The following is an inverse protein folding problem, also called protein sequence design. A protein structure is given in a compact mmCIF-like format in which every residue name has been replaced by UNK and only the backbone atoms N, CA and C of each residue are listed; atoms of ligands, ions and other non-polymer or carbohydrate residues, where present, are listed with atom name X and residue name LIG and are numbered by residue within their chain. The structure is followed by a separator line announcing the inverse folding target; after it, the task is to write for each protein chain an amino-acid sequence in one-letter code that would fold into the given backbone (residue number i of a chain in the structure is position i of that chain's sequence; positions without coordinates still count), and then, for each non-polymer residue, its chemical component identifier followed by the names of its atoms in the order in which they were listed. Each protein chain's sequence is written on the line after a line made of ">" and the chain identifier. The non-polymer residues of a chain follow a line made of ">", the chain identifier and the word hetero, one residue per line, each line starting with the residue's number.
data_IF_567689423781
#
_entry.id   IF_567689423781
#
_cell.length_a   1.000
_cell.length_b   1.000
_cell.length_c   1.000
_cell.angle_alpha   90.00
_cell.angle_beta   90.00
_cell.angle_gamma   90.00
#
_symmetry.space_group_name_H-M   'P 1'
#
loop_
_entity.id
_entity.type
_entity.pdbx_description
1 polymer ?
#
# COMPACT_ATOMS: atom_id res chain seq x y z
N UNK A 1 38.43 -110.29 23.39
CA UNK A 1 37.55 -110.91 23.47
C UNK A 1 36.98 -111.73 24.70
N UNK A 2 36.01 -111.17 25.24
CA UNK A 2 35.70 -111.53 26.67
C UNK A 2 35.37 -113.37 26.43
N UNK A 3 36.12 -114.13 26.78
CA UNK A 3 35.47 -115.55 26.85
C UNK A 3 34.52 -115.67 27.46
N UNK A 4 33.66 -116.80 26.19
CA UNK A 4 32.03 -117.04 26.58
C UNK A 4 32.77 -117.67 28.46
N UNK A 5 31.44 -117.27 28.90
CA UNK A 5 31.58 -118.45 30.29
C UNK A 5 31.28 -119.80 29.98
N UNK A 6 32.45 -120.80 30.66
CA UNK A 6 32.41 -121.85 30.39
C UNK A 6 30.94 -123.03 29.93
N UNK A 7 30.24 -122.18 30.48
CA UNK A 7 28.70 -123.22 30.27
C UNK A 7 28.05 -122.79 29.13
N UNK A 8 28.75 -121.86 27.84
CA UNK A 8 28.21 -121.21 26.61
C UNK A 8 29.47 -121.80 25.76
N UNK A 9 30.35 -121.99 25.99
CA UNK A 9 31.48 -123.16 25.28
C UNK A 9 31.76 -124.33 24.94
N UNK A 10 30.79 -124.54 23.85
CA UNK A 10 30.40 -125.97 23.55
C UNK A 10 31.88 -126.34 22.93
N UNK A 11 32.74 -126.06 22.91
CA UNK A 11 33.60 -126.56 21.83
C UNK A 11 34.71 -127.29 22.67
N UNK A 12 35.16 -126.61 24.64
CA UNK A 12 35.78 -127.17 25.46
C UNK A 12 35.10 -128.41 26.29
N UNK A 13 33.26 -128.79 26.49
CA UNK A 13 32.96 -130.04 26.63
C UNK A 13 31.53 -129.75 25.90
N UNK A 14 31.32 -131.23 25.04
CA UNK A 14 30.57 -131.50 24.51
C UNK A 14 29.62 -132.03 25.48
N UNK A 15 29.45 -132.24 26.53
CA UNK A 15 28.35 -133.05 26.65
C UNK A 15 27.32 -132.16 28.09
N UNK A 16 25.84 -132.57 27.01
CA UNK A 16 25.02 -131.76 27.08
C UNK A 16 23.94 -132.38 28.32
N UNK A 17 25.00 -132.39 29.28
CA UNK A 17 24.31 -132.94 30.87
C UNK A 17 23.42 -131.41 31.07
N UNK A 18 21.95 -132.03 32.04
CA UNK A 18 20.85 -131.06 32.12
C UNK A 18 21.19 -130.10 33.17
N UNK A 19 22.39 -130.20 34.53
CA UNK A 19 22.84 -129.17 34.73
C UNK A 19 23.91 -128.19 34.40
N UNK A 20 24.22 -127.98 33.45
CA UNK A 20 24.96 -127.50 32.32
C UNK A 20 24.00 -127.00 31.70
N UNK A 21 22.88 -127.20 31.37
CA UNK A 21 21.66 -126.39 30.47
C UNK A 21 20.92 -125.77 31.72
N UNK A 22 20.61 -125.58 32.50
CA UNK A 22 20.15 -125.00 33.32
C UNK A 22 21.12 -123.38 33.88
N UNK A 23 22.05 -124.24 34.14
CA UNK A 23 23.42 -122.94 34.17
C UNK A 23 23.56 -121.88 32.90
N UNK A 24 23.47 -122.47 32.10
CA UNK A 24 23.67 -121.97 30.71
C UNK A 24 22.24 -121.18 30.08
N UNK A 25 21.31 -121.76 30.66
CA UNK A 25 20.01 -120.94 30.47
C UNK A 25 19.75 -119.93 31.33
N UNK A 26 20.15 -120.14 33.02
CA UNK A 26 19.63 -119.14 33.82
C UNK A 26 20.52 -117.68 33.27
N UNK A 27 21.77 -118.09 33.09
CA UNK A 27 22.99 -116.97 32.05
C UNK A 27 22.94 -116.54 31.23
N UNK A 28 21.78 -116.89 30.18
CA UNK A 28 21.54 -116.63 29.33
C UNK A 28 19.47 -115.44 29.48
N UNK A 29 19.42 -116.05 30.66
CA UNK A 29 17.97 -115.29 31.15
C UNK A 29 18.23 -113.90 31.81
N UNK A 30 19.39 -114.51 32.45
CA UNK A 30 19.85 -113.17 33.03
C UNK A 30 20.51 -111.99 32.55
N UNK A 31 20.96 -112.61 30.93
CA UNK A 31 21.47 -111.80 30.17
C UNK A 31 20.13 -110.93 29.34
N UNK A 32 19.47 -111.64 29.21
CA UNK A 32 18.55 -111.42 28.52
C UNK A 32 16.70 -109.98 28.60
N UNK A 33 17.67 -110.77 30.99
CA UNK A 33 17.06 -109.77 31.61
C UNK A 33 17.29 -108.32 31.75
N UNK A 34 18.87 -108.29 31.69
CA UNK A 34 20.02 -107.14 31.28
C UNK A 34 19.19 -106.56 30.29
N UNK A 35 19.11 -107.07 28.85
CA UNK A 35 18.78 -106.74 28.05
C UNK A 35 17.63 -105.98 27.80
N UNK A 36 16.70 -106.48 28.29
CA UNK A 36 15.28 -106.05 28.40
C UNK A 36 15.07 -104.68 29.45
N UNK A 37 15.88 -104.71 30.53
CA UNK A 37 16.20 -103.82 31.23
C UNK A 37 16.42 -102.46 30.55
N UNK A 38 17.39 -102.86 29.52
CA UNK A 38 17.98 -101.24 28.40
C UNK A 38 16.90 -100.86 27.59
N UNK A 39 16.01 -101.68 27.22
CA UNK A 39 15.37 -101.62 25.81
C UNK A 39 14.55 -99.93 26.32
N UNK A 40 13.26 -100.48 27.07
CA UNK A 40 12.95 -99.27 27.87
C UNK A 40 13.69 -97.40 27.86
N UNK A 41 14.64 -97.64 28.40
CA UNK A 41 15.87 -96.48 28.59
C UNK A 41 16.05 -95.66 26.78
N UNK A 42 16.36 -96.82 25.86
CA UNK A 42 15.66 -96.06 24.66
C UNK A 42 14.50 -95.59 24.17
N UNK A 43 13.54 -96.16 24.37
CA UNK A 43 12.52 -95.59 24.11
C UNK A 43 12.06 -94.07 24.72
N UNK A 44 12.80 -94.68 26.53
CA UNK A 44 12.25 -93.22 26.91
C UNK A 44 13.40 -92.05 26.48
N UNK A 45 14.27 -92.06 25.93
CA UNK A 45 15.31 -91.86 25.70
C UNK A 45 15.02 -90.81 24.15
N UNK A 46 14.21 -91.59 23.24
CA UNK A 46 14.18 -91.12 22.21
C UNK A 46 12.42 -90.17 22.37
N UNK A 47 12.15 -90.57 23.53
CA UNK A 47 10.60 -89.36 23.50
C UNK A 47 11.44 -88.33 24.45
N UNK A 48 12.23 -88.42 25.46
CA UNK A 48 13.16 -87.11 26.04
C UNK A 48 13.38 -86.47 24.88
N UNK A 49 14.22 -87.02 23.66
CA UNK A 49 14.73 -86.36 23.06
C UNK A 49 13.80 -85.44 22.16
N UNK A 50 12.73 -85.95 21.72
CA UNK A 50 11.93 -85.61 21.15
C UNK A 50 11.08 -84.07 21.52
N UNK A 51 10.38 -84.35 22.87
CA UNK A 51 10.38 -83.74 24.22
C UNK A 51 11.41 -82.34 23.93
N UNK A 52 12.32 -82.45 24.10
CA UNK A 52 13.62 -81.41 24.04
C UNK A 52 13.65 -80.49 22.32
N UNK A 53 13.62 -81.66 21.61
CA UNK A 53 13.32 -80.71 20.71
C UNK A 53 11.91 -79.64 19.85
N UNK A 54 10.93 -80.31 20.15
CA UNK A 54 9.45 -79.59 20.48
C UNK A 54 9.88 -78.59 20.91
N UNK A 55 10.34 -78.50 22.07
CA UNK A 55 10.46 -77.71 23.69
C UNK A 55 11.33 -76.05 23.18
N UNK A 56 12.55 -76.87 22.45
CA UNK A 56 13.56 -75.90 21.84
C UNK A 56 13.16 -75.54 20.87
N UNK A 57 12.33 -76.41 19.85
CA UNK A 57 11.87 -75.98 18.77
C UNK A 57 10.74 -74.56 19.02
N UNK A 58 9.72 -74.66 20.47
CA UNK A 58 8.75 -73.52 20.23
C UNK A 58 9.69 -72.33 21.04
N UNK A 59 10.49 -72.23 22.30
CA UNK A 59 11.79 -71.23 22.65
C UNK A 59 12.03 -71.06 21.43
N UNK A 60 12.46 -71.36 20.49
CA UNK A 60 13.24 -70.64 19.25
C UNK A 60 12.10 -69.82 18.22
N UNK A 61 10.78 -70.41 18.01
CA UNK A 61 9.85 -70.00 16.79
C UNK A 61 9.01 -69.02 17.68
N UNK A 62 8.86 -69.07 18.89
CA UNK A 62 7.77 -68.10 19.35
C UNK A 62 8.47 -66.85 19.29
N UNK A 63 9.24 -66.39 20.12
CA UNK A 63 10.44 -65.42 19.90
C UNK A 63 10.37 -64.48 18.75
N UNK A 64 10.70 -65.53 17.36
CA UNK A 64 11.00 -65.32 15.99
C UNK A 64 9.56 -64.66 15.41
N UNK A 65 8.77 -65.62 16.39
CA UNK A 65 6.84 -65.08 15.13
C UNK A 65 6.44 -63.90 15.67
N UNK A 66 6.83 -63.61 16.88
CA UNK A 66 6.73 -62.27 18.20
C UNK A 66 7.23 -61.15 17.65
N UNK A 67 8.75 -61.21 17.34
CA UNK A 67 9.61 -60.37 16.62
C UNK A 67 8.87 -60.31 15.03
N UNK A 68 8.51 -60.91 14.31
CA UNK A 68 8.11 -60.10 13.16
C UNK A 68 7.09 -59.77 13.07
N UNK A 69 5.69 -60.33 14.00
CA UNK A 69 4.77 -59.41 14.26
C UNK A 69 4.87 -57.85 14.82
N UNK A 70 6.07 -57.63 15.52
CA UNK A 70 6.56 -56.22 16.09
C UNK A 70 6.96 -55.60 14.83
N UNK A 71 7.82 -55.73 14.21
CA UNK A 71 8.47 -55.96 12.71
C UNK A 71 6.81 -55.49 11.87
N UNK A 72 6.16 -56.16 11.68
CA UNK A 72 5.35 -55.66 10.84
C UNK A 72 4.24 -54.96 11.31
N UNK A 73 4.37 -54.28 12.75
CA UNK A 73 3.48 -53.45 13.26
C UNK A 73 3.70 -52.07 13.12
N UNK A 74 5.17 -51.99 13.30
CA UNK A 74 6.38 -50.91 12.99
C UNK A 74 6.39 -50.59 11.64
N UNK A 75 6.29 -51.33 10.89
CA UNK A 75 6.51 -51.07 9.20
C UNK A 75 5.20 -50.53 8.99
N UNK A 76 4.18 -51.06 9.35
CA UNK A 76 2.24 -50.37 9.14
C UNK A 76 2.31 -49.29 9.72
N UNK A 77 3.22 -48.46 10.78
CA UNK A 77 2.73 -47.31 11.90
C UNK A 77 3.85 -46.25 10.99
N UNK A 78 4.51 -46.67 10.59
CA UNK A 78 5.76 -45.77 9.07
C UNK A 78 4.66 -45.82 8.46
N UNK A 79 4.13 -46.29 7.54
CA UNK A 79 3.07 -46.70 6.35
C UNK A 79 1.95 -45.41 6.00
N UNK A 80 1.42 -45.41 7.56
CA UNK A 80 0.16 -44.90 7.98
C UNK A 80 0.79 -43.30 8.59
N UNK A 81 1.72 -43.00 8.73
CA UNK A 81 2.66 -41.87 8.95
C UNK A 81 3.05 -41.48 7.71
N UNK A 82 3.08 -41.86 6.74
CA UNK A 82 3.73 -41.63 5.25
C UNK A 82 2.59 -41.28 4.19
N UNK A 83 1.64 -42.57 4.23
CA UNK A 83 0.75 -42.53 3.51
C UNK A 83 -0.65 -41.36 4.16
N UNK A 84 -0.62 -40.71 5.43
CA UNK A 84 -1.47 -39.36 5.56
C UNK A 84 -1.31 -38.55 5.07
N UNK A 85 -1.62 -37.48 4.78
CA UNK A 85 -1.74 -36.25 4.02
C UNK A 85 -0.86 -35.27 4.42
N UNK A 86 -0.38 -35.20 5.43
CA UNK A 86 0.13 -34.07 5.88
C UNK A 86 1.73 -34.16 6.00
N UNK A 87 2.40 -35.51 5.62
CA UNK A 87 4.18 -35.42 5.36
C UNK A 87 4.53 -34.64 4.42
N UNK A 88 4.26 -34.50 3.43
CA UNK A 88 4.19 -33.64 2.08
C UNK A 88 4.30 -32.47 2.60
N UNK A 89 3.00 -31.67 2.93
CA UNK A 89 2.32 -30.59 3.65
C UNK A 89 3.63 -30.48 4.34
N UNK A 90 3.85 -30.54 5.55
CA UNK A 90 4.70 -30.57 6.62
C UNK A 90 6.33 -30.40 6.69
N UNK A 91 6.59 -31.11 5.61
CA UNK A 91 8.06 -31.50 4.64
C UNK A 91 8.13 -29.63 3.85
N UNK A 92 7.44 -29.83 3.13
CA UNK A 92 6.87 -28.51 2.29
C UNK A 92 6.69 -27.04 3.75
N UNK A 93 6.04 -27.26 4.20
CA UNK A 93 6.35 -26.08 5.42
C UNK A 93 7.71 -25.81 6.26
N UNK A 94 8.40 -26.92 6.67
CA UNK A 94 9.72 -27.28 7.17
C UNK A 94 10.53 -26.60 6.12
N UNK A 95 10.29 -27.08 4.49
CA UNK A 95 11.11 -26.36 3.65
C UNK A 95 10.78 -24.66 3.23
N UNK A 96 10.00 -24.77 2.99
CA UNK A 96 9.48 -23.57 3.28
C UNK A 96 9.99 -21.98 4.35
N UNK A 97 9.39 -22.75 5.23
CA UNK A 97 10.24 -21.87 6.68
C UNK A 97 11.96 -22.10 6.83
N UNK A 98 12.60 -23.08 6.24
CA UNK A 98 14.22 -22.95 6.05
C UNK A 98 14.48 -22.51 4.94
N UNK A 99 14.41 -22.11 3.95
CA UNK A 99 13.86 -21.77 2.71
C UNK A 99 14.00 -19.95 3.09
N UNK A 100 12.97 -19.62 3.48
CA UNK A 100 12.20 -18.21 4.15
C UNK A 100 13.66 -17.97 5.32
N UNK A 101 14.18 -18.82 5.86
CA UNK A 101 14.76 -17.94 7.08
C UNK A 101 16.39 -17.81 6.43
N UNK A 102 16.47 -18.59 5.53
CA UNK A 102 18.03 -18.46 4.40
C UNK A 102 17.90 -17.53 3.57
N UNK A 103 16.75 -16.91 3.04
CA UNK A 103 16.78 -16.00 2.13
C UNK A 103 16.82 -14.73 3.35
N UNK A 104 15.72 -14.72 4.69
CA UNK A 104 16.14 -13.12 5.31
C UNK A 104 17.66 -13.15 5.81
N UNK A 105 18.40 -14.76 5.76
CA UNK A 105 19.66 -14.19 6.18
C UNK A 105 20.86 -14.13 5.33
N UNK A 106 20.47 -14.28 3.99
CA UNK A 106 21.03 -13.72 2.60
C UNK A 106 20.90 -12.01 2.73
N UNK A 107 22.55 -11.57 2.92
CA UNK A 107 22.53 -10.12 2.51
C UNK A 107 22.28 -9.76 1.24
N UNK A 108 21.92 -10.71 0.72
CA UNK A 108 21.13 -10.05 -0.97
C UNK A 108 19.54 -10.06 -0.92
N UNK A 109 18.79 -10.73 -0.58
CA UNK A 109 17.35 -10.62 -0.45
C UNK A 109 17.85 -9.39 0.95
N UNK A 110 18.29 -9.30 2.62
CA UNK A 110 18.38 -7.55 3.07
C UNK A 110 18.08 -7.03 2.50
N UNK A 111 19.03 -6.77 1.17
CA UNK A 111 19.62 -5.71 0.02
C UNK A 111 18.77 -5.71 -1.07
N UNK A 112 17.67 -6.53 -1.08
CA UNK A 112 16.43 -6.15 -2.36
C UNK A 112 15.65 -4.86 -1.12
N UNK A 113 15.93 -3.58 -2.19
CA UNK A 113 15.88 -2.59 -1.61
C UNK A 113 13.93 -2.38 -1.24
N UNK A 114 13.51 -2.96 -0.85
CA UNK A 114 12.00 -2.96 -0.19
C UNK A 114 11.89 -1.86 0.60
N UNK A 115 12.93 -1.70 1.75
CA UNK A 115 13.03 -0.66 3.21
C UNK A 115 13.58 0.64 2.10
N UNK A 116 14.30 1.05 1.38
CA UNK A 116 14.29 2.10 0.36
C UNK A 116 13.20 2.46 -0.12
N UNK A 117 12.81 1.83 -0.73
CA UNK A 117 11.44 1.90 -1.38
C UNK A 117 10.33 2.65 -0.69
N UNK A 118 10.17 2.10 -0.02
CA UNK A 118 9.01 2.58 1.59
C UNK A 118 9.35 4.01 2.15
N UNK A 119 10.69 4.11 2.50
CA UNK A 119 11.42 5.06 2.61
C UNK A 119 11.54 6.57 1.98
N UNK A 120 11.78 5.88 0.66
CA UNK A 120 11.38 6.78 -0.18
C UNK A 120 9.87 7.26 -0.64
N UNK A 121 9.27 6.33 -0.63
CA UNK A 121 7.78 6.69 -0.66
C UNK A 121 7.33 7.72 0.09
N UNK A 122 7.77 7.17 1.74
CA UNK A 122 7.18 8.18 3.06
C UNK A 122 7.71 9.75 2.86
N UNK A 123 9.01 9.63 2.50
CA UNK A 123 9.74 11.17 2.03
C UNK A 123 9.26 11.66 1.13
N UNK A 124 8.58 11.12 0.01
CA UNK A 124 7.83 11.98 -1.07
C UNK A 124 6.90 12.09 -0.84
N UNK A 125 6.08 11.14 0.17
CA UNK A 125 4.48 11.92 0.90
C UNK A 125 4.68 12.71 1.79
N UNK A 126 5.63 12.71 2.61
CA UNK A 126 6.14 14.36 3.35
C UNK A 126 6.15 15.74 2.41
N UNK A 127 6.94 15.30 1.56
CA UNK A 127 7.40 16.94 0.96
C UNK A 127 5.75 17.38 -0.38
N UNK A 128 4.91 16.24 -0.79
CA UNK A 128 3.93 16.77 -1.28
C UNK A 128 3.22 17.25 -0.26
N UNK A 129 2.89 16.85 0.81
CA UNK A 129 2.43 17.44 2.24
C UNK A 129 2.73 18.73 2.31
N UNK A 130 3.94 18.64 2.46
CA UNK A 130 4.61 20.45 2.42
C UNK A 130 4.15 21.18 1.42
N UNK A 131 4.27 20.65 0.23
CA UNK A 131 3.89 21.56 -0.58
C UNK A 131 2.16 21.93 -1.23
N UNK A 132 1.39 20.65 -0.91
CA UNK A 132 -0.04 20.78 -0.49
C UNK A 132 -0.55 21.96 0.29
N UNK A 133 0.32 22.02 1.77
CA UNK A 133 -0.05 23.24 2.53
C UNK A 133 0.76 24.77 2.43
N UNK A 134 1.77 24.61 1.51
CA UNK A 134 1.96 25.91 0.84
C UNK A 134 1.41 26.34 -0.22
N UNK A 135 1.08 25.29 -1.40
CA UNK A 135 -0.47 26.03 -2.35
C UNK A 135 -1.53 26.72 -1.28
N UNK A 136 -1.77 26.05 -0.15
CA UNK A 136 -3.37 26.12 0.52
C UNK A 136 -2.73 27.65 1.41
N UNK A 137 -2.06 27.97 1.92
CA UNK A 137 -1.44 29.43 2.32
C UNK A 137 -1.47 30.06 1.68
N UNK A 138 -0.94 30.08 0.15
CA UNK A 138 -0.85 30.60 -1.09
C UNK A 138 -1.98 31.64 -1.82
N UNK A 139 -3.30 30.30 -1.51
CA UNK A 139 -4.66 30.31 -1.79
C UNK A 139 -5.18 31.49 -0.83
N UNK A 140 -5.00 31.05 0.49
CA UNK A 140 -5.83 31.94 1.49
C UNK A 140 -5.28 33.48 1.61
N UNK A 141 -4.03 33.47 1.39
CA UNK A 141 -3.14 35.18 0.82
C UNK A 141 -3.82 35.89 0.13
N UNK A 142 -3.65 35.00 -1.23
CA UNK A 142 -4.81 35.63 -2.38
C UNK A 142 -5.67 35.78 -2.30
N UNK A 143 -6.88 34.66 -1.62
CA UNK A 143 -8.11 35.26 -1.71
C UNK A 143 -8.45 36.33 -0.68
N UNK A 144 -7.75 37.16 0.44
CA UNK A 144 -7.95 38.09 0.57
C UNK A 144 -7.52 39.58 0.12
N UNK A 145 -6.67 39.03 -1.09
CA UNK A 145 -6.11 40.49 -2.09
C UNK A 145 -7.23 41.02 -2.53
N UNK A 146 -7.26 42.80 -2.90
CA UNK A 146 -8.31 43.04 -3.98
C UNK A 146 -7.94 42.44 -5.24
N UNK A 147 -8.74 42.87 -6.28
CA UNK A 147 -8.50 42.29 -7.68
C UNK A 147 -7.25 43.67 -8.23
N UNK A 148 -6.42 42.66 -9.22
CA UNK A 148 -5.18 43.97 -9.40
C UNK A 148 -5.80 44.55 -10.80
N UNK A 149 -6.74 44.86 -11.23
CA UNK A 149 -7.08 45.34 -12.63
C UNK A 149 -7.89 46.40 -12.23
N UNK A 150 -8.72 46.36 -11.37
CA UNK A 150 -9.75 47.48 -10.75
C UNK A 150 -9.87 47.35 -9.19
N UNK A 151 -9.03 47.60 -8.20
CA UNK A 151 -8.89 47.34 -6.86
C UNK A 151 -9.68 48.41 -6.16
N UNK A 152 -11.09 47.72 -5.65
CA UNK A 152 -11.80 49.26 -4.33
C UNK A 152 -10.70 49.41 -3.36
N UNK A 153 -10.70 49.95 -3.10
CA UNK A 153 -10.03 50.73 -2.24
C UNK A 153 -11.48 51.45 -0.92
N UNK A 154 -11.23 50.51 0.22
CA UNK A 154 -12.24 50.94 1.63
C UNK A 154 -11.00 51.34 2.36
N UNK A 155 -12.02 52.26 3.48
CA UNK A 155 -11.04 53.03 4.73
C UNK A 155 -10.52 53.93 4.34
N UNK A 156 -9.84 54.86 5.31
CA UNK A 156 -9.04 55.72 4.91
C UNK A 156 -8.04 55.53 3.92
N UNK A 157 -7.78 56.24 2.73
CA UNK A 157 -6.49 56.41 1.97
C UNK A 157 -5.82 57.16 2.11
N UNK A 158 -4.42 57.08 2.18
CA UNK A 158 -3.09 58.46 2.44
C UNK A 158 -2.63 57.77 1.58
N UNK A 159 -2.13 58.27 0.49
CA UNK A 159 -1.16 58.06 -0.71
C UNK A 159 0.23 59.40 -0.44
N UNK A 160 1.11 58.84 -0.37
CA UNK A 160 2.64 59.44 -0.40
C UNK A 160 3.05 59.57 -1.49
N UNK A 161 3.01 60.82 -2.22
CA UNK A 161 3.73 60.91 -2.89
C UNK A 161 2.84 61.43 -4.55
N UNK A 162 3.23 61.41 -5.39
CA UNK A 162 2.44 61.78 -6.86
C UNK A 162 1.42 60.73 -7.39
N UNK A 163 0.05 61.53 -7.79
CA UNK A 163 -0.86 60.88 -8.17
C UNK A 163 -1.18 61.36 -9.62
N UNK A 164 -1.46 60.29 -10.58
CA UNK A 164 -1.58 60.80 -11.76
C UNK A 164 -3.25 59.97 -12.64
N UNK A 165 -3.75 60.80 -13.53
CA UNK A 165 -4.89 59.81 -13.85
C UNK A 165 -4.40 59.83 -15.51
N UNK A 166 -5.31 58.93 -15.97
CA UNK A 166 -4.73 58.74 -17.50
C UNK A 166 -6.28 60.15 -18.14
N UNK A 167 -5.63 60.21 -19.37
CA UNK A 167 -6.14 61.47 -20.25
C UNK A 167 -6.93 60.49 -21.46
N UNK A 168 -8.04 61.01 -20.78
CA UNK A 168 -9.01 59.58 -22.16
C UNK A 168 -9.65 61.19 -23.34
N UNK A 169 -8.81 60.56 -24.35
CA UNK A 169 -9.49 61.09 -25.97
C UNK A 169 -10.86 60.86 -26.30
N UNK A 170 -11.72 61.51 -26.11
CA UNK A 170 -12.84 61.05 -26.77
C UNK A 170 -13.07 61.06 -28.22
N UNK A 171 -13.91 59.27 -28.40
CA UNK A 171 -14.02 59.55 -30.00
C UNK A 171 -15.72 60.51 -30.49
N UNK A 172 -16.59 60.20 -29.38
CA UNK A 172 -17.74 60.37 -29.03
C UNK A 172 -18.22 61.74 -28.66
N UNK A 173 -19.24 62.23 -28.77
CA UNK A 173 -19.98 63.37 -27.36
C UNK A 173 -20.22 62.67 -26.03
N UNK A 174 -19.98 61.32 -26.05
CA UNK A 174 -20.69 60.51 -25.08
C UNK A 174 -19.44 60.02 -23.74
N UNK A 175 -19.44 60.87 -22.98
CA UNK A 175 -18.07 60.82 -21.62
C UNK A 175 -18.96 59.97 -20.83
N UNK A 176 -18.05 58.63 -20.97
CA UNK A 176 -17.79 57.39 -19.95
C UNK A 176 -17.29 57.74 -18.80
N UNK A 177 -17.97 57.49 -17.51
CA UNK A 177 -17.66 58.22 -16.33
C UNK A 177 -16.50 56.86 -15.82
N UNK A 178 -16.69 55.79 -16.22
CA UNK A 178 -16.27 54.73 -16.07
C UNK A 178 -14.76 54.44 -16.65
N UNK A 179 -14.18 55.57 -17.83
CA UNK A 179 -13.09 55.38 -18.33
C UNK A 179 -12.10 56.47 -18.03
N UNK A 180 -12.57 57.07 -16.93
CA UNK A 180 -11.60 58.25 -16.52
C UNK A 180 -11.76 59.36 -15.69
N UNK A 181 -11.08 60.45 -15.22
CA UNK A 181 -11.66 61.74 -14.77
C UNK A 181 -11.10 63.09 -15.72
N UNK A 182 -10.60 62.53 -16.34
CA UNK A 182 -10.06 63.90 -17.23
C UNK A 182 -10.15 63.22 -19.25
N UNK A 183 -10.76 64.43 -19.77
CA UNK A 183 -11.36 63.78 -21.25
C UNK A 183 -10.88 65.01 -22.20
N UNK A 184 -10.53 64.48 -23.05
CA UNK A 184 -10.25 65.57 -24.45
C UNK A 184 -11.12 65.82 -25.34
N UNK A 185 -11.31 66.52 -26.12
CA UNK A 185 -12.45 66.63 -27.23
C UNK A 185 -11.61 67.79 -27.98
N UNK A 186 -11.93 67.64 -29.57
CA UNK A 186 -11.68 68.84 -30.43
C UNK A 186 -13.09 68.61 -30.87
N UNK A 187 -14.06 69.70 -31.29
CA UNK A 187 -15.14 69.79 -31.62
C UNK A 187 -15.00 71.45 -32.80
N UNK A 188 -15.69 70.67 -34.13
CA UNK A 188 -15.60 71.72 -35.28
C UNK A 188 -17.07 71.61 -35.84
N UNK A 189 -18.26 71.74 -34.99
CA UNK A 189 -19.55 71.77 -35.26
C UNK A 189 -20.38 71.55 -34.00
N UNK A 190 -21.88 71.67 -34.24
CA UNK A 190 -22.87 71.93 -33.35
C UNK A 190 -22.58 70.64 -32.46
N UNK A 191 -22.63 70.40 -30.70
CA UNK A 191 -22.25 69.28 -30.29
C UNK A 191 -22.94 69.64 -29.41
N UNK A 192 -23.80 68.08 -29.00
CA UNK A 192 -24.51 67.78 -27.68
C UNK A 192 -23.85 67.03 -26.98
N UNK A 193 -23.12 66.89 -26.10
CA UNK A 193 -22.42 65.95 -24.83
C UNK A 193 -23.55 65.01 -24.13
N UNK A 194 -23.23 64.06 -24.17
CA UNK A 194 -24.00 62.96 -23.22
C UNK A 194 -23.07 62.27 -22.32
N UNK A 195 -23.59 61.84 -20.87
CA UNK A 195 -22.95 61.27 -20.04
C UNK A 195 -23.23 59.72 -19.82
N UNK A 196 -22.53 58.96 -19.28
CA UNK A 196 -22.71 57.59 -18.86
C UNK A 196 -21.85 56.97 -18.05
N UNK A 197 -22.67 55.81 -17.72
CA UNK A 197 -21.58 54.95 -16.24
C UNK A 197 -21.46 56.08 -15.03
N UNK A 198 -22.34 56.88 -14.59
CA UNK A 198 -21.79 57.83 -13.63
C UNK A 198 -22.16 57.27 -12.49
N UNK A 199 -20.75 57.02 -11.43
CA UNK A 199 -20.87 56.47 -10.58
C UNK A 199 -22.14 56.54 -9.24
N UNK A 200 -22.83 55.51 -8.66
CA UNK A 200 -23.85 55.66 -7.98
C UNK A 200 -23.01 55.80 -6.49
N UNK A 201 -24.32 56.58 -5.54
CA UNK A 201 -24.12 56.70 -4.20
C UNK A 201 -22.31 56.71 -3.64
N UNK A 202 -22.10 57.84 -4.41
CA UNK A 202 -20.40 58.24 -4.20
C UNK A 202 -20.12 59.85 -5.27
N UNK A 203 -19.90 60.80 -4.34
CA UNK A 203 -19.06 61.69 -5.55
C UNK A 203 -18.02 61.26 -6.44
N UNK A 204 -18.47 62.12 -7.64
CA UNK A 204 -17.56 62.04 -8.71
C UNK A 204 -17.65 63.55 -9.22
N UNK A 205 -16.25 63.50 -10.05
CA UNK A 205 -15.94 64.62 -10.89
C UNK A 205 -15.03 64.09 -11.38
N UNK A 206 -14.80 65.00 -12.83
CA UNK A 206 -13.96 65.11 -14.23
C UNK A 206 -13.92 66.31 -15.02
N UNK A 207 -12.67 66.06 -15.64
CA UNK A 207 -12.18 67.67 -16.28
C UNK A 207 -12.28 67.18 -17.46
N UNK A 208 -13.16 67.86 -18.83
CA UNK A 208 -13.47 68.38 -20.23
C UNK A 208 -12.03 69.19 -20.50
N UNK A 209 -11.50 69.07 -21.40
CA UNK A 209 -10.59 69.85 -22.16
C UNK A 209 -10.99 69.85 -23.47
N UNK A 210 -11.80 70.69 -23.90
CA UNK A 210 -12.47 70.80 -25.21
C UNK A 210 -11.38 72.06 -25.70
N UNK A 211 -11.30 71.46 -27.15
CA UNK A 211 -10.78 72.28 -28.16
C UNK A 211 -12.06 72.95 -29.03
N UNK A 212 -12.26 74.33 -29.02
CA UNK A 212 -13.11 74.68 -29.65
C UNK A 212 -12.70 75.40 -30.93
N UNK A 213 -12.96 74.29 -32.00
CA UNK A 213 -13.03 75.46 -33.37
C UNK A 213 -14.29 75.50 -34.33
N UNK A 214 -15.61 75.43 -33.93
CA UNK A 214 -16.88 76.11 -34.75
C UNK A 214 -17.70 75.24 -33.72
N UNK A 215 -19.16 75.54 -33.83
CA UNK A 215 -20.34 75.62 -33.44
C UNK A 215 -20.86 75.96 -32.40
N UNK A 216 -21.95 75.64 -31.70
CA UNK A 216 -22.14 75.17 -30.20
C UNK A 216 -22.67 74.36 -29.10
N UNK A 217 -22.16 74.33 -27.87
CA UNK A 217 -22.08 72.93 -26.85
C UNK A 217 -23.65 73.16 -25.96
N UNK A 218 -24.11 72.24 -26.74
CA UNK A 218 -25.01 71.67 -25.91
C UNK A 218 -24.38 70.70 -24.32
N UNK A 219 -25.29 71.06 -23.19
CA UNK A 219 -24.39 70.05 -22.32
C UNK A 219 -25.77 69.46 -22.10
N UNK A 220 -25.07 68.43 -21.38
CA UNK A 220 -26.08 67.36 -20.54
C UNK A 220 -27.30 67.61 -19.74
N UNK A 221 -28.12 66.93 -19.24
CA UNK A 221 -29.02 67.12 -18.70
C UNK A 221 -28.50 67.13 -17.11
N UNK A 222 -29.11 68.01 -16.22
CA UNK A 222 -28.68 68.48 -14.36
C UNK A 222 -27.71 69.27 -14.51
N UNK A 223 -26.72 69.68 -15.50
CA UNK A 223 -26.07 70.78 -15.34
C UNK A 223 -26.21 72.28 -14.80
N UNK A 224 -25.72 72.72 -13.67
CA UNK A 224 -25.83 74.24 -13.40
C UNK A 224 -24.72 74.75 -13.63
N UNK A 225 -25.06 75.89 -13.70
CA UNK A 225 -23.41 76.66 -13.79
C UNK A 225 -23.75 77.71 -13.32
N UNK A 226 -23.07 78.36 -12.54
CA UNK A 226 -22.65 79.62 -11.54
C UNK A 226 -23.81 80.94 -12.27
N UNK A 227 -24.43 81.18 -11.53
CA UNK A 227 -25.94 82.33 -11.91
C UNK A 227 -26.81 81.51 -13.40
N UNK A 228 -26.93 80.39 -13.52
CA UNK A 228 -27.64 79.60 -14.27
C UNK A 228 -27.09 79.92 -15.90
N UNK A 229 -26.07 80.44 -15.88
CA UNK A 229 -26.15 80.30 -17.91
C UNK A 229 -24.87 79.75 -18.40
N UNK A 230 -24.41 78.85 -19.01
CA UNK A 230 -23.19 78.17 -19.00
C UNK A 230 -21.63 79.42 -20.23
N UNK A 231 -20.87 78.50 -20.01
CA UNK A 231 -20.23 79.26 -20.11
C UNK A 231 -20.22 80.17 -21.88
N UNK A 232 -19.61 81.00 -22.04
CA UNK A 232 -19.19 81.82 -23.35
C UNK A 232 -18.39 80.95 -24.17
N UNK A 233 -17.97 79.85 -25.39
CA UNK A 233 -17.01 79.86 -25.70
C UNK A 233 -16.39 80.52 -26.94
N UNK A 234 -15.08 80.89 -26.80
CA UNK A 234 -14.27 81.34 -28.25
C UNK A 234 -13.76 80.44 -28.65
N UNK A 235 -14.27 80.96 -30.44
CA UNK A 235 -13.81 79.80 -31.33
C UNK A 235 -11.90 80.19 -31.54
N UNK A 236 -11.18 78.80 -32.01
CA UNK A 236 -9.71 78.35 -31.52
C UNK A 236 -9.23 78.66 -30.82
N UNK A 237 -9.81 78.46 -29.31
CA UNK A 237 -9.29 78.37 -28.20
C UNK A 237 -9.53 76.94 -27.36
N UNK A 238 -8.93 76.84 -26.46
CA UNK A 238 -8.85 75.74 -25.37
C UNK A 238 -9.84 75.88 -24.31
N UNK A 239 -10.68 75.56 -23.93
CA UNK A 239 -11.48 75.90 -22.42
C UNK A 239 -11.48 74.39 -21.52
N UNK A 240 -11.33 74.61 -20.57
CA UNK A 240 -11.36 73.28 -19.46
C UNK A 240 -13.08 73.49 -18.64
N UNK A 241 -13.58 72.46 -18.56
CA UNK A 241 -15.02 72.25 -18.04
C UNK A 241 -15.08 71.27 -16.63
N UNK A 242 -15.12 71.81 -15.60
CA UNK A 242 -14.98 70.65 -14.55
C UNK A 242 -16.27 70.63 -13.89
N UNK A 243 -16.41 69.44 -14.28
CA UNK A 243 -18.32 68.88 -13.61
C UNK A 243 -18.12 68.21 -12.58
N UNK A 244 -18.85 68.51 -11.36
CA UNK A 244 -18.92 67.44 -10.20
C UNK A 244 -20.76 67.04 -9.60
N UNK A 245 -20.41 65.85 -9.27
CA UNK A 245 -21.66 65.42 -9.27
C UNK A 245 -22.17 64.44 -7.51
N UNK A 246 -22.89 64.68 -6.82
CA UNK A 246 -22.87 63.91 -5.48
C UNK A 246 -23.57 62.87 -5.51
N UNK A 247 -25.03 63.01 -6.50
CA UNK A 247 -26.28 62.18 -6.44
C UNK A 247 -26.57 61.43 -7.91
N UNK A 248 -25.35 60.93 -8.10
CA UNK A 248 -25.41 59.88 -9.21
C UNK A 248 -25.85 60.61 -10.78
N UNK A 249 -25.42 61.73 -10.60
CA UNK A 249 -25.47 62.29 -11.84
C UNK A 249 -26.63 62.89 -12.06
N UNK A 250 -27.41 63.20 -10.90
CA UNK A 250 -29.05 63.96 -11.38
C UNK A 250 -28.87 65.27 -11.47
N UNK A 251 -27.92 65.67 -10.53
CA UNK A 251 -27.48 67.19 -10.45
C UNK A 251 -26.23 67.51 -10.94
N UNK A 252 -25.18 68.44 -11.46
CA UNK A 252 -24.02 68.37 -12.29
C UNK A 252 -23.33 69.98 -11.70
N UNK A 253 -22.40 70.06 -11.02
CA UNK A 253 -22.07 71.42 -10.53
C UNK A 253 -21.01 71.70 -11.76
N UNK A 254 -21.38 72.77 -13.16
CA UNK A 254 -20.49 73.30 -13.70
C UNK A 254 -19.89 74.27 -13.03
N UNK A 255 -18.49 74.39 -14.15
CA UNK A 255 -17.53 75.64 -13.70
C UNK A 255 -16.40 75.66 -14.88
N UNK A 256 -16.10 76.47 -15.58
CA UNK A 256 -15.41 76.69 -16.65
C UNK A 256 -13.87 77.31 -16.22
N UNK A 257 -12.56 77.34 -16.66
CA UNK A 257 -11.40 78.19 -17.69
C UNK A 257 -11.52 77.88 -18.79
N UNK A 258 -11.83 79.58 -19.29
CA UNK A 258 -12.12 79.50 -20.82
C UNK A 258 -10.94 80.20 -21.77
N UNK A 259 -10.84 79.98 -22.45
CA UNK A 259 -9.92 81.12 -23.69
C UNK A 259 -8.38 80.79 -23.53
N UNK A 260 -7.94 79.67 -22.98
CA UNK A 260 -6.31 79.36 -23.06
C UNK A 260 -6.03 78.71 -24.64
N UNK A 261 -4.43 79.59 -25.13
CA UNK A 261 -4.03 79.53 -25.82
C UNK A 261 -3.52 78.21 -26.57
N UNK A 262 -3.72 77.63 -25.54
CA UNK A 262 -2.84 75.91 -26.04
C UNK A 262 -3.72 75.12 -24.59
#
# INVERSE_FOLDING_TARGET
>A
MSSLPSELDFDKDRSATPDRMNRAMDYIIARLRALESSQPEFSAAVEELRRLMLDRMAEVLIPAYQQVNTIRQELEAIQTEWVDAGFGDALAAALLAQVWSRAQADGRFAAIAHDHGIADIDGLSAEILAITNAIGSLTDDLSGKAAAASPTLSGAIYANGSQRANVTAMAALNIDCAAGNYFTKTIAGNSTFTVSNVPASRSYGFTLELTHTSGTVTWFSGVQWPNGAAPSLTTGKVHLFIFHTDDGGATWRGAALANYSS
#
